data_IF_624680058261
#
_entry.id   IF_624680058261
#
_cell.length_a   1.000
_cell.length_b   1.000
_cell.length_c   1.000
_cell.angle_alpha   90.00
_cell.angle_beta   90.00
_cell.angle_gamma   90.00
#
_symmetry.space_group_name_H-M   'P 1'
#
loop_
_entity.id
_entity.type
_entity.pdbx_description
1 polymer ?
#
# COMPACT_ATOMS: atom_id res chain seq x y z
N UNK A 1 22.76 -8.17 -1.57
CA UNK A 1 22.25 -6.67 -1.40
C UNK A 1 21.11 -6.97 -1.32
N UNK A 2 20.52 -6.46 0.26
CA UNK A 2 19.16 -7.24 0.35
C UNK A 2 17.98 -5.89 -0.82
N UNK A 3 16.56 -6.97 -0.57
CA UNK A 3 15.60 -6.42 -1.29
C UNK A 3 14.92 -5.38 0.03
N UNK A 4 15.44 -3.89 0.05
CA UNK A 4 14.94 -3.35 0.90
C UNK A 4 14.00 -1.94 0.47
N UNK A 5 13.16 -2.08 0.61
CA UNK A 5 11.65 -0.85 -0.05
C UNK A 5 12.01 0.49 0.22
N UNK A 6 12.21 1.24 -0.49
CA UNK A 6 12.86 2.79 0.41
C UNK A 6 11.45 3.37 0.88
N UNK A 7 12.36 4.10 1.72
CA UNK A 7 11.39 4.91 3.03
C UNK A 7 10.19 5.84 2.48
N UNK A 8 10.49 5.98 1.40
CA UNK A 8 9.45 6.56 0.32
C UNK A 8 8.02 6.36 0.08
N UNK A 9 7.91 4.65 -0.37
CA UNK A 9 7.12 3.97 -0.81
C UNK A 9 6.30 3.34 0.61
N UNK A 10 7.09 3.14 2.05
CA UNK A 10 6.74 2.97 3.40
C UNK A 10 6.18 3.61 3.94
N UNK A 11 6.11 5.20 3.57
CA UNK A 11 5.46 6.27 4.33
C UNK A 11 4.18 6.85 3.54
N UNK A 12 4.69 6.77 2.66
CA UNK A 12 2.91 7.03 1.44
C UNK A 12 2.12 5.30 1.84
N UNK A 13 2.34 4.39 2.07
CA UNK A 13 1.93 3.58 2.15
C UNK A 13 1.27 3.04 3.67
N UNK A 14 1.83 3.84 4.72
CA UNK A 14 1.27 4.16 5.93
C UNK A 14 0.16 5.19 5.98
N UNK A 15 0.70 7.01 4.78
CA UNK A 15 -0.32 7.65 5.18
C UNK A 15 -2.18 7.33 4.49
N UNK A 16 -1.51 6.03 3.73
CA UNK A 16 -2.83 5.27 2.83
C UNK A 16 -3.70 4.79 4.02
N UNK A 17 -3.02 3.95 4.70
CA UNK A 17 -3.70 3.12 5.58
C UNK A 17 -4.41 4.03 6.89
N UNK A 18 -3.40 4.96 7.37
CA UNK A 18 -3.90 5.84 8.51
C UNK A 18 -5.38 6.68 7.93
N UNK A 19 -5.52 7.33 7.12
CA UNK A 19 -6.37 8.14 6.50
C UNK A 19 -7.58 6.86 6.10
N UNK A 20 -7.56 5.97 5.20
CA UNK A 20 -8.10 5.06 4.65
C UNK A 20 -8.29 3.50 4.86
N UNK A 21 -7.83 3.51 6.03
CA UNK A 21 -7.11 2.30 6.83
C UNK A 21 -8.63 0.94 6.31
N UNK A 22 -9.49 1.55 6.94
CA UNK A 22 -10.78 0.72 6.59
C UNK A 22 -11.60 -0.11 4.84
N UNK A 23 -11.23 0.62 4.16
CA UNK A 23 -11.19 0.43 2.81
C UNK A 23 -10.23 -0.25 2.26
N UNK A 24 -8.99 -0.43 2.86
CA UNK A 24 -8.13 -1.50 2.10
C UNK A 24 -8.23 -3.34 2.61
N UNK A 25 -8.33 -3.83 1.77
CA UNK A 25 -8.79 -5.11 2.44
C UNK A 25 -7.52 -6.62 2.06
N UNK A 26 -7.75 -7.79 1.81
CA UNK A 26 -6.23 -8.30 1.32
C UNK A 26 -6.34 -8.63 -0.16
N UNK A 27 -7.06 -8.33 -0.77
CA UNK A 27 -7.21 -8.06 -2.34
C UNK A 27 -5.91 -7.50 -3.29
N UNK A 28 -5.02 -7.74 -3.68
CA UNK A 28 -4.26 -6.82 -4.23
C UNK A 28 -4.78 -5.94 -4.93
N UNK A 29 -5.87 -6.71 -6.40
CA UNK A 29 -6.56 -6.03 -7.32
C UNK A 29 -7.41 -4.91 -7.02
N UNK A 30 -7.92 -4.79 -6.29
CA UNK A 30 -8.72 -4.06 -5.46
C UNK A 30 -8.06 -2.93 -4.88
N UNK A 31 -6.48 -3.14 -3.69
CA UNK A 31 -6.07 -1.98 -3.42
C UNK A 31 -5.29 -1.55 -4.15
N UNK A 32 -4.86 -1.74 -5.69
CA UNK A 32 -4.10 -1.42 -6.63
C UNK A 32 -4.90 -0.42 -7.54
N UNK A 33 -6.43 0.26 -7.41
CA UNK A 33 -7.47 0.45 -7.81
C UNK A 33 -7.63 1.81 -7.15
N UNK A 34 -7.69 1.32 -5.28
CA UNK A 34 -7.67 2.42 -4.49
C UNK A 34 -6.54 2.95 -4.52
N UNK A 35 -5.29 2.46 -4.18
CA UNK A 35 -4.04 3.30 -4.37
C UNK A 35 -4.01 4.46 -5.21
N UNK A 36 -4.19 4.11 -6.40
CA UNK A 36 -4.38 4.54 -7.56
C UNK A 36 -5.25 5.87 -7.67
N UNK A 37 -6.55 5.44 -6.74
CA UNK A 37 -7.46 7.04 -6.92
C UNK A 37 -6.99 7.74 -5.62
N UNK A 38 -6.23 7.30 -4.70
CA UNK A 38 -5.86 7.84 -3.59
C UNK A 38 -4.58 8.50 -3.56
N UNK A 39 -3.86 8.51 -4.81
CA UNK A 39 -2.91 8.35 -4.96
C UNK A 39 -2.21 9.32 -6.52
N UNK A 40 -1.59 10.20 -6.58
CA UNK A 40 -0.79 11.06 -8.07
C UNK A 40 0.02 10.22 -8.50
N UNK A 41 0.42 8.75 -8.05
CA UNK A 41 1.30 8.32 -8.67
C UNK A 41 1.84 8.05 -10.17
N UNK A 42 2.45 8.14 -10.58
CA UNK A 42 3.04 8.46 -12.15
C UNK A 42 3.33 6.94 -12.59
N UNK A 43 4.44 6.15 -11.76
CA UNK A 43 4.93 5.11 -12.02
C UNK A 43 4.38 4.26 -11.48
N UNK A 44 4.19 2.69 -12.53
CA UNK A 44 3.83 1.62 -12.25
C UNK A 44 4.29 0.78 -10.92
N UNK A 45 6.02 0.99 -11.09
CA UNK A 45 6.16 -0.04 -10.37
C UNK A 45 6.14 0.24 -8.83
N UNK A 46 6.46 1.85 -8.84
CA UNK A 46 5.83 2.68 -7.27
C UNK A 46 4.54 2.15 -6.54
N UNK A 47 3.51 2.66 -7.54
CA UNK A 47 2.45 1.90 -7.46
C UNK A 47 2.00 0.72 -6.80
N UNK A 48 2.50 -0.56 -7.86
CA UNK A 48 2.50 -1.69 -7.17
C UNK A 48 3.37 -2.55 -5.96
N UNK A 49 4.78 -1.58 -5.83
CA UNK A 49 5.29 -1.48 -4.34
C UNK A 49 4.48 -0.88 -3.34
N UNK A 50 3.69 -0.08 -3.52
CA UNK A 50 2.81 0.13 -2.23
C UNK A 50 1.61 -0.63 -2.15
N UNK A 51 1.27 -0.78 -3.28
CA UNK A 51 -0.23 -1.64 -3.04
C UNK A 51 0.33 -3.15 -2.52
N UNK A 52 1.28 -3.91 -2.61
CA UNK A 52 1.99 -4.22 -2.23
C UNK A 52 2.30 -4.26 -0.82
N UNK A 53 2.73 -3.36 -0.43
CA UNK A 53 2.94 -3.05 1.23
C UNK A 53 1.99 -2.57 1.70
N UNK A 54 0.53 -2.21 1.30
CA UNK A 54 -0.38 -1.98 2.12
C UNK A 54 -1.24 -3.23 2.30
N UNK A 55 -1.65 -4.15 1.37
CA UNK A 55 -1.59 -5.62 1.78
C UNK A 55 -1.00 -6.39 2.72
N UNK A 56 0.47 -6.02 2.42
CA UNK A 56 0.62 -6.79 3.52
C UNK A 56 0.77 -6.43 5.09
N UNK A 57 0.15 -5.21 5.35
CA UNK A 57 0.31 -4.35 6.53
C UNK A 57 -1.19 -4.42 6.93
N UNK A 58 -2.38 -4.77 5.99
CA UNK A 58 -3.33 -4.73 6.36
C UNK A 58 -3.64 -6.75 6.81
N UNK A 59 -3.02 -7.76 6.26
CA UNK A 59 -3.08 -8.89 6.49
C UNK A 59 -2.17 -9.19 7.74
N UNK A 60 -1.31 -8.11 8.75
CA UNK A 60 -0.81 -8.17 9.63
C UNK A 60 -1.34 -7.65 10.38
N UNK A 61 -2.15 -6.86 10.80
CA UNK A 61 -3.01 -5.66 11.35
C UNK A 61 -4.49 -5.95 11.83
N UNK A 62 -4.74 -7.21 11.09
CA UNK A 62 -5.97 -8.06 11.87
C UNK A 62 -5.07 -9.20 12.91
N UNK A 63 -4.61 -8.54 13.89
CA UNK A 63 -4.57 -9.35 15.23
C UNK A 63 -5.89 -8.69 16.00
N UNK A 64 -6.96 -9.84 15.96
CA UNK A 64 -8.26 -9.61 17.36
C UNK A 64 -8.59 -8.28 17.84
#
# INVERSE_FOLDING_TARGET
MGNIRQTNIKRIALRLIENHGDVFTKDFETNKTLVTKYTTIESKVTRNRVAGYVTRKVARMKVY
#
